data_IF_477242258982
#
_entry.id   IF_477242258982
#
_cell.length_a   1.000
_cell.length_b   1.000
_cell.length_c   1.000
_cell.angle_alpha   90.00
_cell.angle_beta   90.00
_cell.angle_gamma   90.00
#
_symmetry.space_group_name_H-M   'P 1'
#
loop_
_entity.id
_entity.type
_entity.pdbx_description
1 polymer ?
#
# COMPACT_ATOMS: atom_id res chain seq x y z
N UNK A 1 -54.36 3.51 -0.48
CA UNK A 1 -53.49 4.59 0.48
C UNK A 1 -52.29 3.67 0.23
N UNK A 2 -51.17 4.16 -1.38
CA UNK A 2 -50.31 3.27 -1.37
C UNK A 2 -48.86 4.27 -0.51
N UNK A 3 -48.18 3.22 0.11
CA UNK A 3 -46.64 3.97 0.90
C UNK A 3 -45.73 2.92 -0.09
N UNK A 4 -44.97 4.48 -0.49
CA UNK A 4 -43.77 4.56 -1.59
C UNK A 4 -42.80 4.14 -0.46
N UNK A 5 -41.65 2.40 -0.76
CA UNK A 5 -40.86 2.30 -0.10
C UNK A 5 -39.99 2.55 -1.22
N UNK A 6 -38.97 3.70 -0.90
CA UNK A 6 -37.89 4.05 -1.77
C UNK A 6 -36.60 3.17 -1.80
N UNK A 7 -36.41 2.63 -2.73
CA UNK A 7 -35.10 1.59 -3.02
C UNK A 7 -34.13 2.54 -3.35
N UNK A 8 -33.27 2.73 -1.82
CA UNK A 8 -32.15 3.01 -2.15
C UNK A 8 -31.25 1.82 -2.33
N UNK A 9 -31.05 2.05 -4.04
CA UNK A 9 -29.75 1.47 -4.48
C UNK A 9 -28.44 1.92 -4.49
N UNK A 10 -27.67 1.01 -3.47
CA UNK A 10 -26.09 0.89 -3.57
C UNK A 10 -25.61 1.40 -4.68
N UNK A 11 -25.55 2.16 -5.64
CA UNK A 11 -24.48 2.05 -6.88
C UNK A 11 -22.67 1.59 -6.38
N UNK A 12 -22.69 0.41 -6.31
CA UNK A 12 -21.27 -0.09 -6.65
C UNK A 12 -20.67 0.47 -7.63
N UNK A 13 -19.47 1.52 -7.60
CA UNK A 13 -18.42 2.86 -8.24
C UNK A 13 -18.16 1.51 -9.86
N UNK A 14 -18.47 2.08 -10.43
CA UNK A 14 -17.48 1.70 -12.13
C UNK A 14 -16.27 1.34 -11.56
N UNK A 15 -15.80 0.53 -12.30
CA UNK A 15 -13.77 0.38 -12.13
C UNK A 15 -13.36 0.98 -12.48
N UNK A 16 -13.77 1.98 -13.79
CA UNK A 16 -12.99 3.26 -14.57
C UNK A 16 -13.04 4.73 -13.72
N UNK A 17 -14.27 4.29 -12.39
CA UNK A 17 -14.39 5.93 -11.47
C UNK A 17 -13.08 5.34 -10.50
N UNK A 18 -13.02 4.42 -10.02
CA UNK A 18 -12.22 3.28 -8.87
C UNK A 18 -10.75 4.06 -9.40
N UNK A 19 -9.88 3.86 -10.70
CA UNK A 19 -9.00 4.40 -11.30
C UNK A 19 -8.66 5.71 -11.25
N UNK A 20 -9.07 6.65 -11.61
CA UNK A 20 -9.63 8.09 -11.52
C UNK A 20 -9.07 8.88 -10.54
N UNK A 21 -10.27 7.96 -9.52
CA UNK A 21 -10.26 8.44 -7.94
C UNK A 21 -8.49 8.08 -6.80
N UNK A 22 -8.23 7.09 -7.20
CA UNK A 22 -6.46 6.56 -7.01
C UNK A 22 -5.92 7.62 -7.83
N UNK A 23 -5.96 7.85 -9.00
CA UNK A 23 -4.77 8.32 -9.62
C UNK A 23 -4.82 9.56 -8.86
N UNK A 24 -5.70 10.11 -8.55
CA UNK A 24 -6.02 11.92 -8.02
C UNK A 24 -5.65 11.78 -6.51
N UNK A 25 -5.65 10.60 -5.62
CA UNK A 25 -5.39 10.30 -4.39
C UNK A 25 -3.89 10.23 -4.19
N UNK A 26 -3.15 9.35 -5.24
CA UNK A 26 -1.77 9.03 -5.19
C UNK A 26 -1.18 10.45 -5.45
N UNK A 27 -1.60 11.62 -6.49
CA UNK A 27 -1.35 12.24 -6.98
C UNK A 27 -1.28 13.39 -5.54
N UNK A 28 -2.09 13.12 -4.78
CA UNK A 28 -2.64 13.92 -3.45
C UNK A 28 -1.87 14.15 -2.71
N UNK A 29 -1.39 12.64 -2.20
CA UNK A 29 -0.59 11.99 -1.32
C UNK A 29 0.63 12.41 -1.78
N UNK A 30 1.15 12.34 -2.99
CA UNK A 30 2.71 12.48 -3.25
C UNK A 30 2.62 14.24 -3.73
N UNK A 31 1.77 14.97 -3.75
CA UNK A 31 2.09 16.51 -3.47
C UNK A 31 1.55 17.01 -2.35
N UNK A 32 1.34 16.06 -1.09
CA UNK A 32 1.00 16.41 0.36
C UNK A 32 3.05 16.82 0.54
N UNK A 33 3.23 15.55 0.26
CA UNK A 33 4.66 14.62 0.31
C UNK A 33 5.83 16.11 -0.16
N UNK A 34 5.41 16.20 -0.87
CA UNK A 34 6.26 17.17 -1.86
C UNK A 34 5.93 18.36 -1.33
N UNK A 35 4.57 18.99 -1.37
CA UNK A 35 4.81 20.31 -0.44
C UNK A 35 5.11 20.41 1.35
N UNK A 36 5.31 19.22 2.05
CA UNK A 36 5.79 19.04 2.85
C UNK A 36 7.32 19.77 3.13
N UNK A 37 7.88 18.56 2.17
CA UNK A 37 9.43 19.53 1.72
C UNK A 37 9.72 20.78 1.20
N UNK A 38 8.72 21.41 0.71
CA UNK A 38 8.89 22.84 0.30
C UNK A 38 8.77 23.77 1.57
N UNK A 39 8.13 23.48 2.63
CA UNK A 39 7.69 24.23 3.92
C UNK A 39 9.41 24.72 4.80
N UNK A 40 10.02 23.79 5.08
CA UNK A 40 11.09 24.28 5.71
C UNK A 40 12.61 24.62 5.55
N UNK A 41 12.27 25.32 4.64
CA UNK A 41 12.95 26.64 3.94
C UNK A 41 13.34 27.60 4.80
N UNK A 42 14.09 27.00 5.97
CA UNK A 42 14.74 28.53 6.95
C UNK A 42 16.06 28.05 6.42
N UNK A 43 17.02 29.51 5.90
CA UNK A 43 18.30 29.62 5.76
C UNK A 43 18.87 29.85 6.72
N UNK A 44 19.75 29.14 7.61
CA UNK A 44 20.39 29.32 8.35
C UNK A 44 21.54 30.00 8.33
N UNK A 45 21.88 31.52 8.11
CA UNK A 45 23.29 32.35 7.82
C UNK A 45 24.36 32.42 8.66
N UNK A 46 25.37 32.04 8.28
CA UNK A 46 26.53 32.42 9.09
C UNK A 46 28.03 31.32 9.28
N UNK A 47 29.07 30.87 8.45
CA UNK A 47 30.12 31.39 8.86
C UNK A 47 31.38 31.55 7.82
N UNK A 48 31.77 32.63 7.46
CA UNK A 48 33.04 32.94 6.87
C UNK A 48 34.03 32.24 6.94
N UNK A 49 34.90 30.94 6.36
CA UNK A 49 35.85 29.98 6.07
C UNK A 49 37.01 31.37 5.87
N UNK A 50 38.03 31.39 6.16
CA UNK A 50 39.43 31.70 5.27
C UNK A 50 39.54 31.45 4.15
N UNK A 51 39.58 32.61 3.27
CA UNK A 51 40.34 32.29 2.01
C UNK A 51 41.69 31.65 1.79
N UNK A 52 41.63 30.29 1.20
CA UNK A 52 43.10 29.23 1.02
C UNK A 52 43.67 30.26 -0.24
N UNK A 53 44.87 30.34 -0.37
CA UNK A 53 45.70 31.14 -1.55
C UNK A 53 46.69 29.94 -2.38
N UNK A 54 46.57 29.92 -3.30
CA UNK A 54 47.75 28.93 -4.10
C UNK A 54 49.25 29.56 -4.24
N UNK A 55 49.87 28.53 -4.22
CA UNK A 55 51.54 29.40 -4.21
C UNK A 55 51.51 30.34 -4.93
N UNK A 56 50.67 30.73 -5.94
CA UNK A 56 51.17 32.08 -6.69
C UNK A 56 50.39 33.21 -6.18
N UNK A 57 50.10 33.16 -5.07
CA UNK A 57 48.98 34.10 -4.47
C UNK A 57 48.04 34.53 -4.82
N UNK A 58 47.57 33.67 -5.74
CA UNK A 58 45.51 34.04 -6.22
C UNK A 58 44.90 32.94 -4.44
N UNK A 59 43.75 33.87 -4.84
CA UNK A 59 42.29 33.28 -3.92
C UNK A 59 41.87 31.80 -5.03
N UNK A 60 42.34 30.45 -4.29
CA UNK A 60 41.51 29.65 -4.77
C UNK A 60 40.29 29.71 -4.53
N UNK A 61 39.31 30.21 -5.30
CA UNK A 61 37.67 30.16 -5.37
C UNK A 61 37.48 28.39 -5.21
N UNK A 62 37.20 28.31 -4.04
CA UNK A 62 36.94 26.60 -4.25
C UNK A 62 35.11 26.53 -4.26
N UNK A 63 34.53 25.71 -5.08
CA UNK A 63 33.21 25.50 -5.72
C UNK A 63 32.23 25.24 -4.76
N UNK A 64 32.64 26.17 -3.57
CA UNK A 64 31.54 25.79 -2.70
C UNK A 64 30.21 25.58 -2.78
N UNK A 65 29.17 26.72 -4.18
CA UNK A 65 27.92 26.30 -4.46
C UNK A 65 27.63 25.04 -4.89
N UNK A 66 28.43 24.34 -5.67
CA UNK A 66 27.73 23.31 -6.15
C UNK A 66 27.42 21.74 -4.92
N UNK A 67 28.51 21.98 -4.15
CA UNK A 67 28.24 20.67 -2.81
C UNK A 67 27.18 21.57 -2.19
N UNK A 68 26.45 22.83 -1.91
CA UNK A 68 25.52 22.97 -1.46
C UNK A 68 24.55 23.03 -1.44
N UNK A 69 24.05 22.81 -3.13
CA UNK A 69 22.96 22.10 -4.42
C UNK A 69 22.69 20.40 -3.79
N UNK A 70 23.74 20.04 -3.95
CA UNK A 70 24.15 18.45 -4.32
C UNK A 70 23.86 18.09 -2.55
N UNK A 71 24.01 18.73 -1.37
CA UNK A 71 23.73 18.09 -0.13
C UNK A 71 22.23 18.92 0.20
N UNK A 72 21.58 19.46 -0.62
CA UNK A 72 20.08 20.13 -0.51
C UNK A 72 19.54 19.19 -1.04
N UNK A 73 19.71 18.58 -2.64
CA UNK A 73 18.94 17.68 -2.98
C UNK A 73 19.59 15.72 -2.27
N UNK A 74 20.50 15.99 -1.57
CA UNK A 74 20.09 14.37 -0.98
C UNK A 74 19.20 14.52 0.30
N UNK A 75 19.47 15.75 0.82
CA UNK A 75 18.29 15.87 1.98
C UNK A 75 17.11 15.57 1.43
N UNK A 76 16.72 16.58 0.06
CA UNK A 76 15.30 15.92 -0.64
C UNK A 76 14.91 14.55 -0.70
N UNK A 77 16.06 13.41 -1.47
CA UNK A 77 16.07 12.18 -1.75
C UNK A 77 15.90 11.55 -0.44
N UNK A 78 16.54 11.86 0.87
CA UNK A 78 15.77 10.90 2.05
C UNK A 78 14.99 11.51 2.74
N UNK A 79 14.40 12.34 2.62
CA UNK A 79 12.82 12.96 2.96
C UNK A 79 12.16 11.78 2.59
N UNK A 80 12.32 12.34 1.05
CA UNK A 80 11.06 11.10 0.08
C UNK A 80 11.15 9.79 0.60
N UNK A 81 12.28 9.14 0.34
CA UNK A 81 12.36 7.90 0.86
C UNK A 81 11.99 7.68 2.29
N UNK A 82 11.85 8.56 3.53
CA UNK A 82 11.66 8.43 4.81
C UNK A 82 10.33 8.39 4.48
N UNK A 83 9.58 9.30 3.58
CA UNK A 83 8.18 9.49 3.59
C UNK A 83 7.68 8.21 2.93
N UNK A 84 8.07 7.42 2.07
CA UNK A 84 7.56 6.05 1.38
C UNK A 84 8.23 4.74 2.10
N UNK A 85 8.15 5.25 3.50
CA UNK A 85 8.96 4.14 4.41
C UNK A 85 10.48 3.35 5.03
N UNK A 86 10.99 4.19 3.93
CA UNK A 86 12.76 3.60 4.52
C UNK A 86 13.12 4.31 5.03
N UNK A 87 13.33 3.66 6.78
CA UNK A 87 13.56 4.30 7.65
C UNK A 87 15.04 4.41 7.80
N UNK A 88 15.57 3.28 6.38
CA UNK A 88 17.53 3.34 6.80
C UNK A 88 18.21 4.37 6.73
N UNK A 89 17.09 5.18 5.86
CA UNK A 89 18.13 6.72 5.69
C UNK A 89 18.49 7.45 6.54
N UNK A 90 17.79 7.15 7.71
CA UNK A 90 17.38 8.31 8.94
C UNK A 90 18.78 7.75 9.61
N UNK A 91 19.67 6.70 9.56
CA UNK A 91 20.87 6.28 10.12
C UNK A 91 21.65 7.07 10.13
N UNK A 92 22.47 6.86 11.28
CA UNK A 92 23.71 8.30 11.15
C UNK A 92 25.07 7.47 11.52
N UNK A 93 25.63 7.75 10.39
CA UNK A 93 26.93 6.78 10.25
C UNK A 93 27.00 5.81 9.14
N UNK A 94 25.33 6.09 8.18
CA UNK A 94 25.91 5.23 6.89
C UNK A 94 26.14 6.47 5.84
N UNK A 95 27.15 5.82 4.78
CA UNK A 95 27.40 6.67 3.81
C UNK A 95 26.08 7.21 2.54
N UNK A 96 26.10 8.65 1.89
CA UNK A 96 25.35 9.25 1.39
C UNK A 96 25.06 8.24 0.07
N UNK A 97 25.75 7.23 -0.19
CA UNK A 97 25.76 6.56 -1.59
C UNK A 97 24.79 5.11 -0.75
N UNK A 98 25.08 4.56 -0.28
CA UNK A 98 24.29 3.85 0.72
C UNK A 98 22.89 3.66 0.81
N UNK A 99 22.50 5.12 2.13
CA UNK A 99 21.57 5.43 1.55
C UNK A 99 20.55 5.52 0.61
N UNK A 100 21.07 6.45 -0.47
CA UNK A 100 20.21 6.20 -1.48
C UNK A 100 20.25 4.83 -2.60
N UNK A 101 21.61 4.29 -2.60
CA UNK A 101 21.18 2.97 -3.22
C UNK A 101 20.38 2.12 -2.46
N UNK A 102 20.68 2.07 -1.29
CA UNK A 102 19.70 1.00 -0.63
C UNK A 102 18.17 1.55 -0.37
N UNK A 103 17.99 2.70 -0.43
CA UNK A 103 16.40 3.29 -0.53
C UNK A 103 16.20 2.79 -2.10
N UNK A 104 16.82 3.22 -3.26
CA UNK A 104 16.18 2.85 -4.90
C UNK A 104 16.07 1.38 -4.59
N UNK A 105 17.24 0.58 -4.36
CA UNK A 105 16.63 -0.93 -4.55
C UNK A 105 15.62 -1.23 -3.43
N UNK A 106 15.50 -0.71 -2.46
CA UNK A 106 13.85 -0.97 -1.68
C UNK A 106 12.61 -1.13 -2.19
N UNK A 107 13.03 0.59 -2.88
CA UNK A 107 11.78 0.78 -3.86
C UNK A 107 11.33 -0.22 -4.94
N UNK A 108 12.61 -0.75 -6.00
CA UNK A 108 12.15 -1.73 -6.90
C UNK A 108 11.57 -3.18 -6.37
N UNK A 109 12.42 -3.73 -5.24
CA UNK A 109 11.84 -5.00 -4.78
C UNK A 109 10.49 -4.29 -4.05
N UNK A 110 10.23 -3.17 -3.61
CA UNK A 110 8.61 -3.31 -3.19
C UNK A 110 7.85 -2.64 -4.45
N UNK A 111 8.03 -2.58 -6.09
CA UNK A 111 7.83 -2.96 -7.47
C UNK A 111 7.40 -4.35 -7.35
N UNK A 112 7.97 -5.65 -6.60
CA UNK A 112 7.48 -6.72 -6.84
C UNK A 112 8.58 -7.16 -8.14
N UNK A 113 9.72 -6.39 -8.23
CA UNK A 113 11.01 -6.61 -9.40
C UNK A 113 12.07 -7.12 -8.91
N UNK A 114 12.85 -8.52 -9.04
CA UNK A 114 13.69 -9.06 -8.44
C UNK A 114 15.07 -8.54 -8.47
N UNK A 115 15.78 -7.84 -7.26
CA UNK A 115 17.21 -7.23 -7.64
C UNK A 115 17.69 -8.59 -6.84
N UNK A 116 18.57 -9.49 -7.61
CA UNK A 116 19.47 -10.49 -6.99
C UNK A 116 21.05 -9.56 -6.54
N UNK A 117 20.88 -9.00 -5.16
CA UNK A 117 21.29 -7.97 -4.91
C UNK A 117 21.20 -8.55 -3.53
N UNK A 118 22.23 -8.77 -2.56
CA UNK A 118 22.35 -9.27 -1.53
C UNK A 118 22.75 -8.00 -0.48
N UNK A 119 21.68 -6.87 -0.55
CA UNK A 119 22.33 -5.74 0.07
C UNK A 119 21.84 -5.99 1.72
N UNK A 120 22.43 -7.37 1.99
CA UNK A 120 22.98 -7.13 3.22
C UNK A 120 23.89 -6.68 3.69
N UNK A 121 23.86 -5.54 4.24
CA UNK A 121 24.60 -4.32 4.66
C UNK A 121 26.07 -5.09 4.74
N UNK A 122 27.14 -5.27 3.60
CA UNK A 122 28.27 -5.55 4.64
C UNK A 122 29.32 -4.03 4.20
N UNK A 123 29.18 -3.98 5.48
CA UNK A 123 29.91 -1.93 6.06
C UNK A 123 31.06 -2.13 5.11
N UNK A 124 31.78 -2.66 4.92
CA UNK A 124 32.84 -2.70 3.71
C UNK A 124 32.86 -2.99 2.61
N UNK A 125 31.67 -3.13 1.75
CA UNK A 125 31.73 -3.57 0.31
C UNK A 125 32.81 -2.89 -0.73
N UNK A 126 33.60 -3.27 -0.93
CA UNK A 126 34.81 -3.48 -2.07
C UNK A 126 33.97 -2.30 -3.31
N UNK A 127 34.49 -1.60 -3.64
CA UNK A 127 34.39 -0.91 -4.52
C UNK A 127 33.74 -1.23 -5.94
N UNK A 128 34.33 -2.74 -6.19
CA UNK A 128 34.13 -3.42 -7.42
C UNK A 128 32.31 -4.14 -7.42
N UNK A 129 32.56 -4.29 -5.62
CA UNK A 129 31.04 -4.59 -5.68
C UNK A 129 29.81 -3.61 -5.78
N UNK A 130 30.35 -2.14 -5.11
CA UNK A 130 29.77 -1.23 -5.55
C UNK A 130 29.44 -0.64 -6.87
N UNK A 131 30.27 -0.60 -7.59
CA UNK A 131 30.10 -0.86 -9.19
C UNK A 131 29.15 -1.91 -9.73
N UNK A 132 29.09 -3.19 -9.62
CA UNK A 132 28.60 -4.22 -9.87
C UNK A 132 27.20 -3.68 -9.46
N UNK A 133 26.59 -3.55 -8.47
CA UNK A 133 25.58 -3.22 -7.47
C UNK A 133 24.75 -1.95 -8.50
N UNK A 134 25.64 -0.96 -8.41
CA UNK A 134 24.60 0.00 -9.21
C UNK A 134 24.46 -0.61 -10.83
N UNK A 135 25.54 -1.07 -11.18
CA UNK A 135 25.25 -1.17 -13.07
C UNK A 135 24.04 -2.19 -13.07
N UNK A 136 23.91 -3.15 -11.65
CA UNK A 136 23.09 -3.74 -11.82
C UNK A 136 21.35 -3.15 -11.43
N UNK A 137 21.52 -2.40 -11.50
CA UNK A 137 20.67 -1.15 -10.31
C UNK A 137 19.64 -0.51 -11.62
N UNK A 138 20.75 0.42 -12.47
CA UNK A 138 20.86 1.09 -13.54
C UNK A 138 20.13 -0.24 -14.68
N UNK A 139 20.46 -1.28 -14.66
CA UNK A 139 19.88 -2.39 -15.58
C UNK A 139 18.55 -2.65 -15.65
N UNK A 140 17.88 -2.56 -14.48
CA UNK A 140 16.37 -2.84 -14.27
C UNK A 140 15.65 -1.53 -13.97
N UNK A 141 16.17 -0.50 -14.32
CA UNK A 141 15.28 0.70 -14.63
C UNK A 141 14.48 1.09 -15.94
N UNK A 142 15.22 0.68 -16.97
CA UNK A 142 14.23 0.04 -17.79
C UNK A 142 13.23 -0.66 -18.28
N UNK A 143 13.64 -2.11 -17.54
CA UNK A 143 12.17 -3.25 -17.41
C UNK A 143 11.30 -2.42 -16.55
N UNK A 144 11.68 -1.80 -15.33
CA UNK A 144 10.40 -0.62 -14.79
C UNK A 144 9.74 0.17 -15.70
N UNK A 145 10.30 0.77 -16.83
CA UNK A 145 9.91 2.27 -17.99
C UNK A 145 10.10 2.95 -17.25
N UNK A 146 10.92 2.88 -16.53
CA UNK A 146 11.40 4.79 -15.93
C UNK A 146 12.06 5.55 -16.94
N UNK A 147 10.89 6.86 -17.20
CA UNK A 147 11.17 7.73 -17.97
C UNK A 147 12.88 8.70 -17.90
N UNK A 148 13.38 8.28 -16.81
CA UNK A 148 14.52 9.56 -16.48
C UNK A 148 15.93 8.19 -16.79
N UNK A 149 16.56 8.65 -17.53
CA UNK A 149 18.15 8.14 -17.76
C UNK A 149 19.43 8.27 -16.56
N UNK A 150 19.66 7.03 -15.90
CA UNK A 150 20.71 7.12 -14.92
C UNK A 150 22.05 6.14 -15.50
N UNK A 151 23.27 7.01 -15.74
CA UNK A 151 24.38 5.83 -15.13
C UNK A 151 25.03 5.19 -14.03
N UNK A 152 25.46 4.21 -14.48
CA UNK A 152 26.62 4.11 -12.95
C UNK A 152 26.88 4.99 -12.34
N UNK A 153 27.98 5.82 -13.12
CA UNK A 153 29.06 6.82 -12.77
C UNK A 153 27.87 8.09 -11.99
N UNK A 154 27.19 8.38 -12.75
CA UNK A 154 26.36 9.33 -11.48
C UNK A 154 26.20 9.08 -10.51
N UNK A 155 25.74 7.44 -9.81
CA UNK A 155 25.19 7.53 -8.66
C UNK A 155 26.87 7.04 -7.52
N UNK A 156 27.67 7.07 -8.73
CA UNK A 156 29.06 6.82 -7.66
C UNK A 156 29.83 8.12 -7.44
N UNK A 157 29.61 8.61 -8.21
CA UNK A 157 29.81 10.01 -8.32
C UNK A 157 29.10 11.12 -7.76
N UNK A 158 27.93 10.53 -6.65
CA UNK A 158 27.28 11.09 -5.75
C UNK A 158 26.52 12.29 -6.72
N UNK A 159 25.96 12.21 -8.08
CA UNK A 159 25.36 13.37 -8.48
C UNK A 159 23.51 13.15 -8.03
N UNK A 160 23.61 13.82 -6.78
CA UNK A 160 22.11 13.64 -6.11
C UNK A 160 21.16 14.44 -7.01
N UNK A 161 21.68 15.58 -8.25
CA UNK A 161 20.64 15.89 -9.28
C UNK A 161 19.71 15.44 -10.18
N UNK A 162 21.03 14.43 -10.57
CA UNK A 162 20.30 13.75 -11.53
C UNK A 162 19.95 12.29 -11.05
N UNK A 163 20.60 11.99 -10.15
CA UNK A 163 19.56 10.75 -9.32
C UNK A 163 18.20 10.92 -8.50
N UNK A 164 18.06 12.56 -7.84
CA UNK A 164 16.65 12.79 -7.52
C UNK A 164 15.24 12.19 -8.61
N UNK A 165 15.43 12.72 -9.66
CA UNK A 165 13.89 12.59 -10.19
C UNK A 165 13.67 11.02 -10.72
N UNK A 166 14.77 10.40 -10.72
CA UNK A 166 14.97 8.76 -10.64
C UNK A 166 14.13 8.19 -9.16
N UNK A 167 14.62 8.76 -8.36
CA UNK A 167 14.22 8.21 -6.63
C UNK A 167 12.44 8.79 -6.39
N UNK A 168 12.40 10.16 -7.22
CA UNK A 168 11.12 10.69 -7.28
C UNK A 168 9.89 9.46 -7.69
N UNK A 169 10.40 9.25 -8.51
CA UNK A 169 10.11 8.15 -9.97
C UNK A 169 9.88 6.59 -9.01
N UNK A 170 10.77 6.12 -8.69
CA UNK A 170 10.47 5.06 -8.11
C UNK A 170 9.85 5.47 -6.61
N UNK A 171 9.57 6.09 -5.64
CA UNK A 171 8.96 6.41 -4.84
C UNK A 171 7.70 6.45 -4.86
N UNK A 172 7.25 7.28 -6.05
CA UNK A 172 5.73 7.27 -6.13
C UNK A 172 5.69 5.58 -6.92
N UNK A 173 6.25 4.91 -7.97
CA UNK A 173 5.87 3.91 -8.17
C UNK A 173 5.78 2.69 -7.14
N UNK A 174 6.73 2.76 -6.36
CA UNK A 174 6.28 1.82 -4.77
C UNK A 174 5.36 1.87 -4.10
N UNK A 175 4.47 3.70 -3.71
CA UNK A 175 3.94 3.89 -3.19
C UNK A 175 2.57 3.08 -3.60
N UNK A 176 2.22 3.52 -5.12
CA UNK A 176 1.03 2.97 -6.09
C UNK A 176 1.18 1.58 -5.81
N UNK A 177 2.21 0.80 -6.03
CA UNK A 177 2.11 -1.12 -5.55
C UNK A 177 1.79 -0.99 -4.20
N UNK A 178 2.15 -0.86 -3.46
CA UNK A 178 1.95 -0.47 -1.83
C UNK A 178 0.36 -0.48 -1.90
N UNK A 179 -0.21 0.77 -2.48
CA UNK A 179 -1.88 1.10 -2.22
C UNK A 179 -2.49 -0.49 -3.17
N UNK A 180 -1.91 -0.70 -4.11
CA UNK A 180 -3.20 -1.57 -5.13
C UNK A 180 -2.48 -3.39 -4.08
N UNK A 181 -1.06 -3.48 -3.73
CA UNK A 181 -1.55 -4.78 -3.02
C UNK A 181 -1.67 -4.82 -1.86
N UNK A 182 -1.42 -3.75 -0.53
CA UNK A 182 -1.47 -3.20 0.93
C UNK A 182 -2.34 -4.03 1.11
N UNK A 183 -4.06 -3.97 0.98
CA UNK A 183 -5.16 -5.07 1.10
C UNK A 183 -5.04 -6.27 1.24
N UNK A 184 -4.67 -6.76 -0.04
CA UNK A 184 -4.09 -8.03 -0.13
C UNK A 184 -3.34 -8.76 0.86
N UNK A 185 -1.64 -8.30 0.85
CA UNK A 185 -0.77 -8.66 2.06
C UNK A 185 -1.73 -8.65 3.20
N UNK A 186 -2.60 -7.32 3.34
CA UNK A 186 -2.85 -7.46 5.03
C UNK A 186 -3.62 -8.53 4.75
N UNK A 187 -4.55 -8.86 4.17
CA UNK A 187 -5.75 -9.99 4.06
C UNK A 187 -5.09 -11.47 3.78
N UNK A 188 -4.47 -11.29 3.64
CA UNK A 188 -3.13 -12.62 3.19
C UNK A 188 -2.75 -13.04 4.65
N UNK A 189 -1.85 -11.88 5.05
CA UNK A 189 -1.22 -12.22 6.68
C UNK A 189 -2.26 -12.43 8.04
N UNK A 190 -3.42 -11.45 7.87
CA UNK A 190 -4.78 -12.23 8.67
C UNK A 190 -5.04 -13.68 8.43
N UNK A 191 -5.38 -14.39 7.21
CA UNK A 191 -5.46 -15.39 6.76
C UNK A 191 -4.52 -16.69 7.63
N UNK A 192 -3.39 -15.94 6.80
CA UNK A 192 -2.11 -16.68 8.12
C UNK A 192 -2.42 -17.09 9.23
N UNK A 193 -2.42 -15.66 10.04
CA UNK A 193 -2.81 -15.64 11.39
C UNK A 193 -3.53 -16.21 11.72
N UNK A 194 -4.94 -16.32 11.53
CA UNK A 194 -5.95 -17.99 11.95
C UNK A 194 -5.92 -19.31 11.57
N UNK A 195 -4.54 -19.42 11.16
CA UNK A 195 -4.61 -20.77 10.75
C UNK A 195 -4.29 -21.46 11.78
N UNK A 196 -3.56 -20.69 12.70
CA UNK A 196 -2.73 -21.18 13.53
C UNK A 196 -3.17 -20.54 15.24
N UNK A 197 -3.47 -19.55 14.90
CA UNK A 197 -4.02 -18.40 16.08
C UNK A 197 -5.45 -18.03 15.81
N UNK A 198 -6.09 -18.42 17.07
CA UNK A 198 -7.15 -18.07 17.33
C UNK A 198 -7.17 -16.43 18.07
N UNK A 199 -7.74 -15.03 17.78
CA UNK A 199 -8.04 -14.43 19.26
C UNK A 199 -8.67 -14.39 20.27
N UNK A 200 -9.11 -14.05 21.20
CA UNK A 200 -10.21 -14.08 22.88
C UNK A 200 -11.41 -13.58 21.56
N UNK A 201 -11.20 -12.88 21.14
CA UNK A 201 -12.33 -12.22 20.53
C UNK A 201 -13.26 -12.95 19.70
N UNK A 202 -12.36 -13.58 19.23
CA UNK A 202 -12.51 -14.78 17.88
C UNK A 202 -13.82 -15.86 18.47
N UNK A 203 -13.01 -16.23 19.59
CA UNK A 203 -13.26 -17.93 20.25
C UNK A 203 -14.91 -17.11 20.79
N UNK A 204 -14.91 -16.31 21.64
CA UNK A 204 -16.11 -15.39 22.11
C UNK A 204 -17.39 -15.00 21.19
N UNK A 205 -17.05 -15.19 19.60
CA UNK A 205 -17.98 -14.67 18.59
C UNK A 205 -18.12 -16.33 17.94
N UNK A 206 -17.44 -17.11 18.34
CA UNK A 206 -17.85 -18.52 17.99
C UNK A 206 -19.07 -19.08 19.13
N UNK A 207 -18.19 -18.71 19.99
CA UNK A 207 -20.01 -19.49 20.94
C UNK A 207 -20.99 -18.81 20.81
N UNK A 208 -20.44 -17.38 20.65
CA UNK A 208 -21.91 -16.32 20.29
C UNK A 208 -22.99 -16.87 18.83
N UNK A 209 -22.16 -17.18 18.16
CA UNK A 209 -22.50 -17.62 17.16
C UNK A 209 -23.19 -19.28 16.60
N UNK A 210 -22.66 -20.31 17.76
CA UNK A 210 -23.17 -21.32 17.87
C UNK A 210 -24.40 -21.46 18.77
N UNK A 211 -24.19 -20.33 20.18
CA UNK A 211 -25.51 -20.20 20.28
C UNK A 211 -26.77 -19.76 19.45
N UNK A 212 -26.41 -18.17 18.65
CA UNK A 212 -27.42 -17.90 18.08
C UNK A 212 -27.88 -19.13 16.96
N UNK A 213 -27.25 -19.44 16.40
CA UNK A 213 -27.56 -20.70 15.35
C UNK A 213 -28.34 -21.85 15.85
N UNK A 214 -28.15 -22.15 17.30
CA UNK A 214 -29.53 -23.13 17.92
C UNK A 214 -30.41 -22.86 17.76
N UNK A 215 -30.46 -20.64 18.35
CA UNK A 215 -31.79 -20.37 18.59
C UNK A 215 -32.72 -20.64 17.37
N UNK A 216 -32.28 -20.06 16.10
CA UNK A 216 -32.67 -20.33 14.90
C UNK A 216 -32.87 -21.51 14.42
N UNK A 217 -32.61 -22.42 14.93
CA UNK A 217 -33.23 -24.12 14.56
C UNK A 217 -34.06 -24.33 15.68
N UNK A 218 -33.95 -23.79 17.18
CA UNK A 218 -35.41 -24.28 18.02
C UNK A 218 -36.66 -23.27 17.50
N UNK A 219 -36.32 -22.12 16.97
CA UNK A 219 -37.44 -21.20 16.66
C UNK A 219 -38.26 -21.77 15.40
N UNK A 220 -37.13 -22.82 14.57
CA UNK A 220 -37.70 -23.08 13.56
C UNK A 220 -38.35 -24.46 13.79
N UNK A 221 -37.59 -25.16 14.84
CA UNK A 221 -38.34 -26.14 14.86
C UNK A 221 -40.11 -26.31 15.92
N UNK A 222 -39.76 -25.30 16.59
CA UNK A 222 -40.99 -24.88 17.21
C UNK A 222 -42.44 -24.19 16.25
N UNK A 223 -41.84 -23.65 15.57
CA UNK A 223 -42.46 -22.98 14.51
C UNK A 223 -43.21 -23.97 12.93
N UNK A 224 -42.76 -25.00 13.44
CA UNK A 224 -42.55 -25.56 12.01
C UNK A 224 -44.63 -26.02 12.12
N UNK A 225 -45.16 -25.49 11.20
CA UNK A 225 -46.28 -26.22 10.80
C UNK A 225 -46.52 -27.88 10.47
N UNK A 226 -47.69 -27.88 11.62
CA UNK A 226 -47.52 -29.41 11.90
C UNK A 226 -48.89 -29.63 11.15
N UNK A 227 -48.87 -31.01 10.49
CA UNK A 227 -50.52 -31.34 10.08
C UNK A 227 -51.37 -31.49 11.17
N UNK A 228 -52.38 -31.05 11.56
CA UNK A 228 -53.39 -31.67 12.65
C UNK A 228 -54.26 -32.99 11.52
N UNK A 229 -55.17 -32.36 10.86
CA UNK A 229 -56.27 -33.05 9.85
C UNK A 229 -55.22 -33.74 8.53
N UNK A 230 -55.77 -34.93 8.66
CA UNK A 230 -55.78 -35.66 7.17
C UNK A 230 -56.44 -35.83 6.45
N UNK A 231 -57.19 -35.28 5.28
CA UNK A 231 -58.44 -35.57 4.54
C UNK A 231 -58.40 -36.93 4.50
N UNK A 232 -60.00 -37.23 4.61
CA UNK A 232 -60.03 -38.95 4.19
C UNK A 232 -59.84 -39.18 2.65
N UNK A 233 -59.27 -40.60 2.31
CA UNK A 233 -58.91 -40.63 1.23
C UNK A 233 -60.28 -40.48 -0.25
N UNK A 234 -61.33 -41.14 0.82
CA UNK A 234 -62.67 -41.29 -0.12
C UNK A 234 -63.25 -39.97 0.19
N UNK A 235 -62.76 -38.66 0.20
CA UNK A 235 -63.37 -37.50 0.25
C UNK A 235 -63.12 -37.10 -1.17
N UNK A 236 -63.84 -36.96 -2.02
CA UNK A 236 -63.71 -36.70 -3.30
C UNK A 236 -62.39 -35.31 -3.95
N UNK A 237 -61.97 -35.42 -5.16
CA UNK A 237 -61.05 -34.28 -5.29
C UNK A 237 -61.89 -32.94 -5.61
N UNK A 238 -61.35 -32.34 -4.58
CA UNK A 238 -62.30 -30.86 -4.37
C UNK A 238 -61.85 -29.96 -5.84
N UNK A 239 -62.60 -29.59 -6.78
CA UNK A 239 -62.84 -28.84 -7.70
C UNK A 239 -61.93 -27.35 -8.06
N UNK A 240 -63.13 -26.16 -6.83
CA UNK A 240 -63.12 -25.31 -6.72
C UNK A 240 -61.67 -24.96 -5.88
N UNK A 241 -61.07 -23.70 -6.21
CA UNK A 241 -60.04 -23.64 -5.62
C UNK A 241 -59.85 -22.87 -4.24
N UNK A 242 -60.75 -21.86 -3.78
CA UNK A 242 -61.15 -21.83 -2.55
C UNK A 242 -61.56 -23.11 -1.97
N UNK A 243 -62.25 -23.65 -2.03
CA UNK A 243 -62.67 -25.21 -1.01
C UNK A 243 -60.96 -25.42 -0.96
N UNK A 244 -60.24 -25.81 -1.54
CA UNK A 244 -58.88 -26.51 -2.01
C UNK A 244 -58.04 -25.51 -0.43
N UNK A 245 -57.92 -24.16 -0.60
CA UNK A 245 -57.64 -23.30 0.20
C UNK A 245 -58.31 -23.47 1.46
N UNK A 246 -59.19 -23.49 1.72
CA UNK A 246 -59.67 -23.56 2.99
C UNK A 246 -59.68 -24.92 3.61
N UNK A 247 -59.90 -26.10 2.82
CA UNK A 247 -59.39 -27.48 3.47
C UNK A 247 -57.86 -27.33 3.94
N UNK A 248 -56.93 -26.58 3.38
CA UNK A 248 -55.69 -26.59 3.64
C UNK A 248 -55.47 -25.62 5.07
N UNK A 249 -56.09 -24.74 5.10
CA UNK A 249 -55.58 -24.12 6.03
C UNK A 249 -56.84 -25.09 7.32
N UNK A 250 -57.10 -25.81 6.96
CA UNK A 250 -57.90 -26.31 8.43
C UNK A 250 -56.89 -27.51 8.47
N UNK A 251 -56.67 -27.92 7.66
CA UNK A 251 -55.39 -29.28 8.39
C UNK A 251 -54.05 -28.51 9.03
N UNK A 252 -53.85 -27.39 8.75
CA UNK A 252 -52.75 -26.56 9.52
C UNK A 252 -53.27 -25.31 10.47
N UNK A 253 -54.86 -25.24 10.97
CA UNK A 253 -55.32 -24.74 11.37
C UNK A 253 -55.10 -24.94 13.30
N UNK A 254 -54.60 -23.65 14.03
CA UNK A 254 -53.91 -23.97 14.87
C UNK A 254 -55.27 -24.18 16.32
#
# INVERSE_FOLDING_TARGET
>A
MATDFARRTKTTPRPKDAARDRDVTVTRELRIIMAASSVFHRVRTGSRIGAQYDQDGNVIQVETREDEEQTAKLADILELLLAAGYFRARIKGLSPFDKVVGGMTWCITTCNFDVDVDLLFQENSTIGQKIALTEKLVSVLPKMKCPHRLEPHQIQGLDFIHIFPVVQWLVKCAIETKEEMGDYVRAYSVSQFHKTHSTPEDDEFVQRKEKAVKTLVDVSEVYKPQRKYKRHADAGVLLDEESRVHSTLLEYGR
#
